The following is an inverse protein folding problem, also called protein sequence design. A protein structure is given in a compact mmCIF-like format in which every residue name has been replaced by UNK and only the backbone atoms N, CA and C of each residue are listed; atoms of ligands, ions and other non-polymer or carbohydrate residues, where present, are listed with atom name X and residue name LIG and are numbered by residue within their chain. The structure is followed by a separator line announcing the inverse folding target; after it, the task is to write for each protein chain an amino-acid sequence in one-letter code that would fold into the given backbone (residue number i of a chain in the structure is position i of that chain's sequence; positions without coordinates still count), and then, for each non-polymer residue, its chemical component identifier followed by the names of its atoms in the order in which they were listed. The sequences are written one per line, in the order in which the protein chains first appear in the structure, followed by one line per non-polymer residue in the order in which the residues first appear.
data_IF_219124565660
#
_entry.id   IF_219124565660
#
_cell.length_a   1.000
_cell.length_b   1.000
_cell.length_c   1.000
_cell.angle_alpha   90.00
_cell.angle_beta   90.00
_cell.angle_gamma   90.00
#
_symmetry.space_group_name_H-M   'P 1'
#
loop_
_entity.id
_entity.type
_entity.pdbx_description
1 polymer ?
#
# COMPACT_ATOMS: atom_id res chain seq x y z
N UNK A 1 -12.89 -18.24 -12.28
CA UNK A 1 -13.82 -17.70 -13.88
C UNK A 1 -14.22 -16.21 -14.04
N UNK A 2 -14.88 -15.73 -12.32
CA UNK A 2 -15.01 -14.16 -12.79
C UNK A 2 -13.91 -13.16 -12.53
N UNK A 3 -13.20 -13.65 -12.01
CA UNK A 3 -11.78 -12.75 -11.54
C UNK A 3 -11.46 -12.46 -13.11
N UNK A 4 -11.23 -13.51 -14.30
CA UNK A 4 -10.43 -13.98 -15.28
C UNK A 4 -11.57 -12.82 -16.20
N UNK A 5 -12.85 -13.14 -16.03
CA UNK A 5 -13.25 -11.94 -16.67
C UNK A 5 -13.36 -10.60 -16.78
N UNK A 6 -13.12 -10.43 -15.40
CA UNK A 6 -13.32 -8.65 -14.70
C UNK A 6 -11.49 -8.46 -15.33
N UNK A 7 -10.89 -9.24 -15.22
CA UNK A 7 -9.35 -8.92 -15.91
C UNK A 7 -9.58 -8.54 -17.49
N UNK A 8 -10.14 -9.43 -17.99
CA UNK A 8 -10.24 -9.28 -19.60
C UNK A 8 -11.34 -8.09 -20.08
N UNK A 9 -12.21 -7.65 -19.22
CA UNK A 9 -12.62 -6.19 -19.11
C UNK A 9 -11.96 -5.12 -18.67
N UNK A 10 -10.89 -4.70 -18.28
CA UNK A 10 -10.17 -4.23 -17.97
C UNK A 10 -10.25 -3.78 -16.47
N UNK A 11 -10.44 -4.19 -15.25
CA UNK A 11 -10.92 -4.50 -14.27
C UNK A 11 -9.64 -5.10 -13.69
N UNK A 12 -8.77 -4.38 -12.85
CA UNK A 12 -7.05 -5.04 -12.44
C UNK A 12 -7.40 -5.18 -11.18
N UNK A 13 -7.88 -4.49 -10.34
CA UNK A 13 -7.96 -4.69 -9.08
C UNK A 13 -9.53 -4.68 -8.49
N UNK A 14 -9.60 -5.79 -7.24
CA UNK A 14 -10.91 -5.46 -6.31
C UNK A 14 -11.69 -4.32 -6.32
N UNK A 15 -10.15 -3.18 -5.99
CA UNK A 15 -11.02 -1.68 -5.49
C UNK A 15 -11.86 -1.23 -6.94
N UNK A 16 -11.46 -1.78 -7.78
CA UNK A 16 -11.75 -0.91 -8.86
C UNK A 16 -13.52 -1.57 -9.44
N UNK A 17 -13.77 -2.55 -9.31
CA UNK A 17 -14.68 -3.71 -9.14
C UNK A 17 -15.57 -3.18 -8.06
N UNK A 18 -15.37 -2.82 -6.78
CA UNK A 18 -16.37 -2.68 -5.94
C UNK A 18 -16.74 -0.52 -5.73
N UNK A 19 -15.62 0.04 -6.59
CA UNK A 19 -16.46 1.30 -6.22
C UNK A 19 -16.50 2.16 -7.63
N UNK A 20 -16.93 1.35 -9.20
CA UNK A 20 -17.57 1.63 -10.57
C UNK A 20 -19.14 1.30 -10.23
N UNK A 21 -19.77 2.05 -10.88
CA UNK A 21 -21.04 1.70 -10.92
C UNK A 21 -21.83 0.12 -11.20
N UNK A 22 -22.96 -0.11 -10.83
CA UNK A 22 -22.91 -1.23 -11.13
C UNK A 22 -23.42 -1.53 -12.65
N UNK A 23 -23.78 -0.74 -12.95
CA UNK A 23 -24.40 -0.44 -14.38
C UNK A 23 -22.99 -1.13 -15.44
N UNK A 24 -21.98 -0.86 -15.19
CA UNK A 24 -20.80 -0.69 -15.93
C UNK A 24 -20.38 -2.25 -15.63
N UNK A 25 -20.56 -3.00 -14.78
CA UNK A 25 -20.46 -4.49 -14.08
C UNK A 25 -21.35 -4.65 -14.69
N UNK A 26 -22.53 -4.61 -15.34
CA UNK A 26 -23.42 -5.38 -15.66
C UNK A 26 -23.70 -4.93 -17.62
N UNK A 27 -22.23 -3.90 -17.93
CA UNK A 27 -22.46 -4.60 -19.66
C UNK A 27 -21.61 -5.40 -19.49
N UNK A 28 -20.73 -6.04 -18.50
CA UNK A 28 -20.37 -7.24 -19.14
C UNK A 28 -20.86 -8.42 -19.32
N UNK A 29 -20.70 -8.90 -20.52
CA UNK A 29 -20.83 -9.94 -21.10
C UNK A 29 -21.44 -11.56 -20.23
N UNK A 30 -22.42 -12.00 -19.53
CA UNK A 30 -22.39 -12.84 -18.65
C UNK A 30 -23.27 -12.52 -17.12
N UNK A 31 -23.08 -10.90 -17.30
CA UNK A 31 -23.64 -10.57 -15.98
C UNK A 31 -24.78 -9.83 -15.86
N UNK A 32 -25.64 -9.87 -14.91
CA UNK A 32 -27.10 -9.07 -15.02
C UNK A 32 -26.98 -8.32 -13.97
N UNK A 33 -27.99 -6.72 -13.33
CA UNK A 33 -27.92 -6.37 -12.39
C UNK A 33 -27.35 -6.63 -11.55
N UNK A 34 -28.12 -7.81 -11.03
CA UNK A 34 -28.17 -8.18 -9.60
C UNK A 34 -27.31 -8.86 -9.44
N UNK A 35 -26.09 -10.02 -10.17
CA UNK A 35 -24.87 -10.64 -10.43
C UNK A 35 -23.81 -9.42 -10.15
N UNK A 36 -23.94 -7.91 -10.75
CA UNK A 36 -23.32 -6.73 -10.42
C UNK A 36 -23.13 -6.54 -9.01
N UNK A 37 -24.35 -6.24 -8.73
CA UNK A 37 -23.99 -5.67 -7.17
C UNK A 37 -23.96 -7.12 -6.26
N UNK A 38 -24.58 -8.00 -6.41
CA UNK A 38 -23.81 -8.79 -5.77
C UNK A 38 -22.09 -9.17 -5.91
N UNK A 39 -21.09 -9.22 -6.63
CA UNK A 39 -19.96 -8.86 -6.66
C UNK A 39 -19.29 -7.59 -6.13
N UNK A 40 -20.56 -6.70 -6.33
CA UNK A 40 -19.64 -5.33 -5.91
C UNK A 40 -19.60 -5.59 -4.29
N UNK A 41 -20.66 -6.23 -3.91
CA UNK A 41 -20.91 -6.32 -2.10
C UNK A 41 -19.49 -6.77 -1.45
N UNK A 42 -19.51 -8.41 -2.52
CA UNK A 42 -18.53 -9.21 -2.32
C UNK A 42 -16.94 -8.57 -2.08
N UNK A 43 -17.44 -7.78 -3.25
CA UNK A 43 -15.51 -7.08 -3.00
C UNK A 43 -15.20 -5.76 -1.89
N UNK A 44 -16.70 -5.32 -1.77
CA UNK A 44 -16.66 -4.27 -0.66
C UNK A 44 -15.94 -4.90 0.49
N UNK A 45 -16.82 -6.20 0.94
CA UNK A 45 -16.32 -6.74 2.12
C UNK A 45 -15.00 -7.48 2.27
N UNK A 46 -14.72 -7.69 1.68
CA UNK A 46 -13.08 -8.25 1.10
C UNK A 46 -12.07 -7.26 1.45
N UNK A 47 -12.73 -5.75 1.02
CA UNK A 47 -11.74 -4.75 0.85
C UNK A 47 -12.04 -4.61 2.06
N UNK A 48 -13.34 -4.65 3.30
CA UNK A 48 -13.15 -4.16 4.38
C UNK A 48 -12.54 -5.41 5.63
N UNK A 49 -12.03 -6.79 5.26
CA UNK A 49 -11.68 -7.16 5.18
C UNK A 49 -10.30 -7.19 5.55
N UNK A 50 -9.67 -7.04 4.36
CA UNK A 50 -8.63 -6.88 4.42
C UNK A 50 -7.92 -5.33 5.27
N UNK A 51 -8.80 -4.67 5.59
CA UNK A 51 -8.71 -3.22 5.98
C UNK A 51 -8.42 -3.73 7.91
N UNK A 52 -9.33 -4.44 8.22
CA UNK A 52 -9.54 -4.75 9.15
C UNK A 52 -8.15 -5.73 9.99
N UNK A 53 -7.63 -6.59 8.77
CA UNK A 53 -6.61 -7.49 8.89
C UNK A 53 -4.96 -6.84 8.82
N UNK A 54 -5.19 -5.81 8.19
CA UNK A 54 -4.02 -4.76 8.24
C UNK A 54 -3.84 -3.86 9.93
N UNK A 55 -5.30 -3.55 9.86
CA UNK A 55 -4.98 -2.73 11.42
C UNK A 55 -4.90 -3.65 12.09
N UNK A 56 -5.24 -4.63 12.53
CA UNK A 56 -5.21 -5.71 13.68
C UNK A 56 -3.48 -5.82 13.66
N UNK A 57 -2.73 -6.34 12.52
CA UNK A 57 -1.57 -6.52 12.59
C UNK A 57 -0.97 -5.16 12.70
N UNK A 58 -1.15 -4.15 11.91
CA UNK A 58 -0.61 -2.80 12.75
C UNK A 58 -0.28 -2.37 14.34
N UNK A 59 -1.43 -2.97 15.10
CA UNK A 59 -1.64 -3.36 16.73
C UNK A 59 -0.89 -4.27 16.92
N UNK A 60 -0.70 -5.18 16.35
CA UNK A 60 0.12 -6.54 16.73
C UNK A 60 1.75 -6.26 16.94
N UNK A 61 2.14 -5.36 15.58
CA UNK A 61 3.19 -4.62 15.16
C UNK A 61 3.97 -3.22 16.53
N UNK A 62 2.58 -2.77 16.93
CA UNK A 62 2.59 -1.46 17.69
C UNK A 62 2.57 -0.06 16.92
N UNK A 63 2.68 -0.38 15.77
CA UNK A 63 2.29 0.85 15.00
C UNK A 63 1.60 1.81 15.68
N UNK A 64 1.79 3.06 15.94
CA UNK A 64 1.02 4.19 16.59
C UNK A 64 -0.08 4.86 15.72
N UNK A 65 -0.78 4.66 16.21
CA UNK A 65 -2.09 5.96 15.21
C UNK A 65 -1.59 7.28 14.88
N UNK A 66 -0.70 7.87 15.67
CA UNK A 66 -0.35 9.07 14.83
C UNK A 66 0.08 9.01 13.65
N UNK A 67 0.84 7.98 13.41
CA UNK A 67 1.90 7.56 12.17
C UNK A 67 0.39 7.29 10.94
N UNK A 68 -0.28 6.52 11.23
CA UNK A 68 -1.27 6.77 10.26
C UNK A 68 -1.88 7.99 9.68
N UNK A 69 -1.70 8.93 10.39
CA UNK A 69 -1.89 10.74 10.03
C UNK A 69 -1.55 11.69 9.20
N UNK A 70 -0.27 10.80 9.21
CA UNK A 70 0.73 11.78 8.12
C UNK A 70 0.24 11.58 6.73
N UNK A 71 0.16 12.03 6.02
CA UNK A 71 -0.10 12.51 4.32
C UNK A 71 0.29 11.37 4.03
N UNK A 72 -0.36 10.87 2.22
CA UNK A 72 0.11 9.85 1.70
C UNK A 72 0.88 8.23 2.56
N UNK A 73 0.41 8.10 4.02
CA UNK A 73 0.61 6.55 4.41
C UNK A 73 -0.84 6.22 4.41
N UNK A 74 -0.75 5.09 4.15
CA UNK A 74 -1.54 4.22 4.40
C UNK A 74 -1.49 2.90 4.94
N UNK A 75 -3.00 1.83 5.13
CA UNK A 75 -2.83 1.05 6.25
C UNK A 75 -1.48 -0.17 6.09
N UNK A 76 -1.53 -0.10 4.04
CA UNK A 76 -0.46 -0.74 3.68
C UNK A 76 1.16 -0.89 4.28
N UNK A 77 0.91 0.64 4.12
CA UNK A 77 2.97 1.47 4.48
C UNK A 77 2.91 0.89 5.83
N UNK A 78 1.49 0.77 6.69
CA UNK A 78 1.81 1.34 8.10
C UNK A 78 2.37 -0.34 8.67
N UNK A 79 2.10 -1.51 8.00
CA UNK A 79 2.33 -2.89 8.24
C UNK A 79 3.65 -2.59 7.50
N UNK A 80 3.95 -2.09 6.75
CA UNK A 80 5.45 -2.29 6.00
C UNK A 80 6.10 -1.34 7.40
N UNK A 81 6.05 -0.42 7.37
CA UNK A 81 7.06 0.53 8.79
C UNK A 81 7.21 -0.88 9.65
N UNK A 82 5.71 -0.85 10.24
CA UNK A 82 6.11 -1.92 11.54
C UNK A 82 7.08 -2.93 11.28
N UNK A 83 6.94 -3.95 10.20
CA UNK A 83 8.18 -5.04 10.18
C UNK A 83 9.74 -4.42 9.57
N UNK A 84 9.43 -2.98 9.78
CA UNK A 84 10.87 -2.37 9.86
C UNK A 84 11.42 -1.74 11.44
N UNK A 85 10.61 -1.72 12.00
CA UNK A 85 10.68 -1.44 13.51
C UNK A 85 10.58 0.35 13.15
N UNK A 86 9.65 1.23 11.94
CA UNK A 86 9.42 2.27 12.54
C UNK A 86 7.77 2.02 12.79
N UNK A 87 7.38 2.56 13.83
CA UNK A 87 6.42 2.73 15.15
C UNK A 87 5.61 3.46 15.08
N UNK A 88 6.28 5.22 14.94
CA UNK A 88 6.46 5.85 15.62
C UNK A 88 6.66 6.99 14.53
N UNK A 89 5.40 8.56 14.24
CA UNK A 89 6.04 9.50 13.99
C UNK A 89 7.36 10.02 13.87
N UNK A 90 8.00 10.01 15.13
CA UNK A 90 9.45 9.93 15.65
C UNK A 90 11.00 8.94 14.77
N UNK A 91 10.34 7.91 14.84
CA UNK A 91 10.88 7.18 13.91
C UNK A 91 10.53 7.03 12.56
N UNK A 92 9.64 7.66 11.78
CA UNK A 92 9.44 7.85 10.00
C UNK A 92 10.25 9.38 10.30
N UNK A 93 10.60 10.14 11.30
CA UNK A 93 10.87 11.30 10.93
C UNK A 93 12.56 11.43 10.78
N UNK A 94 13.20 10.10 11.67
CA UNK A 94 14.20 9.41 11.96
C UNK A 94 15.17 9.01 10.23
N UNK A 95 14.09 9.03 9.39
CA UNK A 95 14.29 7.75 8.32
C UNK A 95 14.95 8.92 7.31
N UNK A 96 15.83 8.15 6.66
CA UNK A 96 16.41 9.13 5.27
C UNK A 96 15.35 8.02 4.17
N UNK A 97 15.25 9.00 2.82
CA UNK A 97 14.61 8.63 1.72
C UNK A 97 14.81 7.58 1.09
N UNK A 98 16.68 6.65 1.70
CA UNK A 98 16.68 5.39 0.90
C UNK A 98 16.07 4.73 1.68
N UNK A 99 15.88 4.35 3.28
CA UNK A 99 15.55 3.83 4.14
C UNK A 99 13.93 3.26 3.93
N UNK A 100 13.24 3.95 3.37
CA UNK A 100 12.13 3.88 2.48
C UNK A 100 11.90 3.30 1.14
N UNK A 101 12.32 3.66 0.25
CA UNK A 101 12.32 3.03 -1.21
C UNK A 101 13.62 1.80 -1.66
N UNK A 102 14.51 2.21 -0.45
CA UNK A 102 16.17 1.23 -1.09
C UNK A 102 17.12 2.08 -1.76
N UNK A 103 18.02 1.39 -1.77
CA UNK A 103 19.59 1.82 -2.58
C UNK A 103 20.37 1.17 -2.74
N UNK A 104 21.27 1.40 -3.58
CA UNK A 104 21.97 0.34 -4.34
C UNK A 104 23.37 0.94 -3.91
N UNK A 105 24.42 0.01 -2.72
CA UNK A 105 25.60 0.54 -2.60
C UNK A 105 26.77 -0.12 -4.01
N UNK A 106 27.41 0.74 -4.38
CA UNK A 106 28.28 0.24 -5.42
C UNK A 106 29.84 0.28 -4.72
N UNK A 107 30.49 -0.43 -4.74
CA UNK A 107 31.40 -1.03 -3.99
C UNK A 107 32.45 -0.29 -4.91
N UNK A 108 33.95 0.44 -4.38
CA UNK A 108 34.49 0.79 -5.00
C UNK A 108 35.83 0.19 -5.84
N UNK A 109 35.92 -1.05 -5.66
CA UNK A 109 36.25 -2.04 -6.33
C UNK A 109 35.63 -3.24 -7.50
N UNK A 110 36.78 -3.46 -8.71
CA UNK A 110 36.21 -2.97 -9.92
C UNK A 110 35.45 -4.35 -10.36
N UNK A 111 35.23 -5.28 -9.59
CA UNK A 111 34.92 -6.79 -9.25
C UNK A 111 33.95 -7.05 -8.62
N UNK A 112 33.53 -5.86 -7.95
CA UNK A 112 32.52 -6.27 -7.01
C UNK A 112 31.03 -5.97 -7.04
N UNK A 113 30.18 -6.51 -6.94
CA UNK A 113 28.65 -6.55 -7.45
C UNK A 113 28.15 -5.43 -6.45
N UNK A 114 27.08 -4.76 -7.51
CA UNK A 114 26.18 -3.87 -6.29
C UNK A 114 25.47 -4.39 -5.67
N UNK A 115 25.68 -3.73 -3.89
CA UNK A 115 24.57 -4.71 -3.12
C UNK A 115 23.42 -4.24 -3.17
N UNK A 116 22.18 -4.66 -3.27
CA UNK A 116 20.84 -3.85 -3.23
C UNK A 116 20.34 -3.77 -1.80
N UNK A 117 20.01 -2.81 -1.14
CA UNK A 117 19.47 -2.80 -0.25
C UNK A 117 17.93 -2.45 -0.63
N UNK A 118 16.87 -3.38 0.43
CA UNK A 118 15.69 -3.15 0.26
C UNK A 118 14.94 -1.97 1.29
N UNK A 119 14.29 -1.15 1.01
CA UNK A 119 13.31 -0.40 1.51
C UNK A 119 12.54 -0.77 2.12
N UNK A 120 12.08 0.14 3.00
CA UNK A 120 10.36 -0.30 4.26
C UNK A 120 9.51 -0.18 3.28
N UNK A 121 9.46 0.92 2.08
CA UNK A 121 8.24 0.77 1.41
C UNK A 121 8.51 0.21 0.00
N UNK A 122 9.24 -0.91 -0.19
CA UNK A 122 9.61 -1.61 -1.29
C UNK A 122 8.94 -2.55 -1.94
N UNK A 123 8.16 -2.55 -3.02
CA UNK A 123 7.72 -3.32 -3.70
C UNK A 123 5.99 -2.39 -3.74
N UNK A 124 5.63 -1.33 -2.97
CA UNK A 124 4.50 -0.19 -2.74
C UNK A 124 4.41 0.37 -4.00
N UNK A 125 4.95 0.38 -4.96
CA UNK A 125 5.90 1.87 -5.54
C UNK A 125 5.49 3.29 -5.12
N UNK A 126 6.53 3.31 -4.19
CA UNK A 126 6.28 4.26 -3.61
C UNK A 126 7.55 5.76 -4.57
N UNK A 127 7.35 6.49 -5.07
CA UNK A 127 8.23 7.36 -5.37
C UNK A 127 9.04 8.11 -4.63
N UNK A 128 10.28 8.80 -5.01
CA UNK A 128 11.69 9.13 -4.11
C UNK A 128 10.57 10.61 -3.41
N UNK A 129 10.00 11.27 -4.37
CA UNK A 129 9.44 12.52 -3.77
C UNK A 129 7.84 11.95 -2.65
N UNK A 130 7.47 10.78 -2.99
CA UNK A 130 6.55 10.45 -1.99
C UNK A 130 6.99 9.97 -0.66
N UNK A 131 8.20 9.46 -0.50
CA UNK A 131 8.84 9.18 0.65
C UNK A 131 9.64 10.56 1.50
N UNK A 132 10.23 11.49 0.33
CA UNK A 132 10.59 12.64 0.76
C UNK A 132 8.74 13.45 1.51
N UNK A 133 7.98 13.46 0.80
CA UNK A 133 7.12 14.39 1.56
C UNK A 133 6.42 13.66 3.14
N UNK A 134 6.49 12.37 2.29
CA UNK A 134 6.19 11.60 4.43
C UNK A 134 7.13 11.73 5.41
N UNK A 135 8.55 12.12 4.68
CA UNK A 135 9.45 12.10 6.24
C UNK A 135 9.59 13.64 6.46
N UNK A 136 8.80 14.50 5.52
CA UNK A 136 8.99 15.79 5.94
C UNK A 136 7.76 16.43 6.64
N UNK A 137 6.39 15.40 6.61
CA UNK A 137 5.13 15.21 7.26
C UNK A 137 5.93 15.18 8.56
N UNK A 138 6.21 14.08 8.55
CA UNK A 138 6.18 13.04 9.79
C UNK A 138 7.45 14.35 10.93
N UNK A 139 8.22 14.80 10.00
CA UNK A 139 9.40 15.81 10.67
C UNK A 139 8.29 17.10 11.31
N UNK A 140 7.42 17.63 10.47
CA UNK A 140 6.43 18.75 10.82
C UNK A 140 5.98 17.99 11.95
N UNK A 141 5.21 16.72 12.38
CA UNK A 141 4.12 16.63 13.47
C UNK A 141 5.03 15.80 14.78
N UNK A 142 6.30 15.94 14.32
CA UNK A 142 6.69 15.33 15.25
C UNK A 142 7.66 16.76 16.40
N UNK A 143 7.61 17.46 15.72
CA UNK A 143 7.85 18.92 16.32
C UNK A 143 9.53 19.91 16.27
#
# INVERSE_FOLDING_TARGET
MIAQLLATEGFESVAEVAFVDAGEVAHIEGFDEDTAKEIQSRARDFLERQEAERDAKRKELGVSDDLAKIPGVNSQMLVAFGEHGIKTVDDLADCATDELIGWTERKKEKDAEPIRHKGALEGLEISRRDAEDMIMAARIAAG
#
